data_IF_695258999245
#
_entry.id   IF_695258999245
#
_cell.length_a   1.000
_cell.length_b   1.000
_cell.length_c   1.000
_cell.angle_alpha   90.00
_cell.angle_beta   90.00
_cell.angle_gamma   90.00
#
_symmetry.space_group_name_H-M   'P 1'
#
loop_
_entity.id
_entity.type
_entity.pdbx_description
1 polymer ?
#
# COMPACT_ATOMS: atom_id res chain seq x y z
N UNK A 1 -11.36 -37.52 1.75
CA UNK A 1 -10.77 -36.24 2.64
C UNK A 1 -9.25 -35.62 1.42
N UNK A 2 -9.18 -36.22 0.08
CA UNK A 2 -8.42 -35.77 -0.76
C UNK A 2 -8.59 -34.68 -1.93
N UNK A 3 -10.14 -34.93 -1.80
CA UNK A 3 -10.44 -33.76 -3.21
C UNK A 3 -10.72 -32.77 -2.40
N UNK A 4 -10.49 -32.20 -1.54
CA UNK A 4 -11.16 -30.66 -0.85
C UNK A 4 -9.55 -29.78 -0.79
N UNK A 5 -8.01 -30.46 -1.06
CA UNK A 5 -6.57 -29.90 -0.95
C UNK A 5 -6.54 -29.77 -2.57
N UNK A 6 -7.21 -30.44 -3.39
CA UNK A 6 -6.57 -29.90 -4.82
C UNK A 6 -7.89 -29.36 -5.64
N UNK A 7 -8.99 -28.72 -4.90
CA UNK A 7 -9.82 -27.41 -5.30
C UNK A 7 -9.17 -26.33 -4.80
N UNK A 8 -8.94 -26.33 -3.51
CA UNK A 8 -8.49 -25.41 -2.98
C UNK A 8 -7.04 -24.79 -3.81
N UNK A 9 -6.30 -25.80 -4.58
CA UNK A 9 -4.94 -25.11 -5.18
C UNK A 9 -5.16 -24.29 -6.22
N UNK A 10 -6.05 -24.73 -6.99
CA UNK A 10 -6.64 -23.90 -8.28
C UNK A 10 -7.45 -23.03 -8.14
N UNK A 11 -8.43 -23.02 -6.81
CA UNK A 11 -9.40 -22.07 -6.89
C UNK A 11 -8.65 -20.64 -6.81
N UNK A 12 -7.64 -20.32 -5.77
CA UNK A 12 -6.95 -18.97 -5.60
C UNK A 12 -6.71 -17.77 -7.10
N UNK A 13 -5.76 -19.00 -7.90
CA UNK A 13 -5.02 -18.36 -8.87
C UNK A 13 -6.10 -18.37 -9.83
N UNK A 14 -7.12 -19.34 -10.06
CA UNK A 14 -8.62 -18.88 -10.50
C UNK A 14 -9.33 -17.47 -10.38
N UNK A 15 -9.82 -17.78 -9.60
CA UNK A 15 -10.16 -16.46 -8.34
C UNK A 15 -9.65 -15.15 -8.60
N UNK A 16 -8.23 -14.91 -8.67
CA UNK A 16 -7.04 -13.85 -8.78
C UNK A 16 -7.30 -13.33 -10.52
N UNK A 17 -7.23 -14.69 -11.29
CA UNK A 17 -7.36 -14.34 -12.44
C UNK A 17 -8.71 -13.58 -13.23
N UNK A 18 -9.88 -14.73 -12.94
CA UNK A 18 -11.30 -13.65 -12.70
C UNK A 18 -11.23 -12.36 -12.07
N UNK A 19 -10.69 -11.85 -11.24
CA UNK A 19 -10.66 -10.32 -10.41
C UNK A 19 -9.64 -9.87 -11.51
N UNK A 20 -8.64 -9.73 -11.87
CA UNK A 20 -7.77 -9.08 -12.95
C UNK A 20 -9.01 -9.00 -14.26
N UNK A 21 -9.40 -10.01 -14.32
CA UNK A 21 -10.49 -9.61 -15.95
C UNK A 21 -11.13 -8.49 -15.61
N UNK A 22 -12.44 -9.08 -14.53
CA UNK A 22 -13.51 -8.00 -14.04
C UNK A 22 -12.49 -6.57 -14.25
N UNK A 23 -11.75 -6.11 -13.16
CA UNK A 23 -11.10 -4.96 -13.08
C UNK A 23 -10.26 -4.49 -14.45
N UNK A 24 -9.85 -5.04 -15.02
CA UNK A 24 -9.77 -4.57 -16.92
C UNK A 24 -10.99 -3.78 -17.69
N UNK A 25 -11.92 -4.96 -17.39
CA UNK A 25 -13.52 -4.09 -17.82
C UNK A 25 -14.10 -3.23 -17.35
N UNK A 26 -13.75 -3.19 -15.90
CA UNK A 26 -14.69 -1.90 -14.78
C UNK A 26 -14.55 -0.29 -16.20
N UNK A 27 -13.71 -0.04 -16.65
CA UNK A 27 -13.89 1.19 -16.94
C UNK A 27 -14.57 1.52 -18.56
N UNK A 28 -14.25 0.39 -19.24
CA UNK A 28 -15.08 0.04 -20.46
C UNK A 28 -16.48 -0.02 -20.29
N UNK A 29 -16.73 -0.84 -18.85
CA UNK A 29 -18.46 -1.23 -18.91
C UNK A 29 -19.14 0.82 -18.38
N UNK A 30 -18.02 0.98 -17.29
CA UNK A 30 -19.01 2.76 -17.39
C UNK A 30 -18.93 3.44 -18.29
N UNK A 31 -18.00 3.23 -19.07
CA UNK A 31 -18.27 4.61 -20.39
C UNK A 31 -19.22 3.76 -21.39
N UNK A 32 -19.47 2.50 -21.56
CA UNK A 32 -20.92 2.06 -22.05
C UNK A 32 -22.15 2.16 -21.20
N UNK A 33 -22.33 1.91 -19.95
CA UNK A 33 -23.27 2.55 -19.76
C UNK A 33 -23.65 3.83 -19.29
N UNK A 34 -23.13 5.02 -20.07
CA UNK A 34 -23.58 6.26 -20.56
C UNK A 34 -23.50 7.33 -19.14
N UNK A 35 -22.44 6.44 -18.19
CA UNK A 35 -22.39 7.39 -16.85
C UNK A 35 -21.34 8.74 -16.92
N UNK A 36 -21.06 9.24 -18.57
CA UNK A 36 -19.82 9.86 -18.95
C UNK A 36 -19.37 11.27 -17.98
N UNK A 37 -20.50 11.84 -17.26
CA UNK A 37 -20.05 12.92 -16.00
C UNK A 37 -20.01 11.90 -14.59
N UNK A 38 -20.59 10.84 -14.27
CA UNK A 38 -20.26 10.45 -13.16
C UNK A 38 -19.44 9.41 -12.60
N UNK A 39 -19.04 9.15 -14.16
CA UNK A 39 -17.80 8.09 -14.51
C UNK A 39 -16.52 8.28 -13.65
N UNK A 40 -16.01 9.62 -14.15
CA UNK A 40 -15.13 9.62 -13.24
C UNK A 40 -14.83 9.86 -11.94
N UNK A 41 -16.18 10.78 -11.18
CA UNK A 41 -16.39 10.27 -9.32
C UNK A 41 -15.95 8.76 -9.30
N UNK A 42 -16.65 7.46 -9.61
CA UNK A 42 -16.75 6.23 -9.50
C UNK A 42 -15.21 6.05 -9.87
N UNK A 43 -14.48 6.16 -10.99
CA UNK A 43 -13.02 5.78 -11.23
C UNK A 43 -12.08 5.97 -9.95
N UNK A 44 -12.18 7.44 -9.42
CA UNK A 44 -11.44 8.06 -8.38
C UNK A 44 -11.85 7.02 -7.34
N UNK A 45 -12.95 6.54 -6.81
CA UNK A 45 -13.59 5.92 -6.03
C UNK A 45 -12.74 4.65 -6.25
N UNK A 46 -12.81 3.93 -6.88
CA UNK A 46 -11.93 2.68 -7.78
C UNK A 46 -10.76 2.84 -7.18
N UNK A 47 -10.12 3.72 -7.71
CA UNK A 47 -8.60 4.26 -7.44
C UNK A 47 -8.54 4.13 -5.84
N UNK A 48 -9.19 4.82 -5.33
CA UNK A 48 -8.65 5.01 -3.41
C UNK A 48 -8.93 3.36 -2.91
N UNK A 49 -10.02 2.66 -3.13
CA UNK A 49 -10.16 1.17 -2.93
C UNK A 49 -8.73 0.51 -3.65
N UNK A 50 -8.76 0.61 -4.59
CA UNK A 50 -7.30 -0.15 -4.95
C UNK A 50 -6.06 0.20 -4.23
N UNK A 51 -5.59 1.38 -4.13
CA UNK A 51 -4.53 1.79 -2.43
C UNK A 51 -4.74 1.21 -1.42
N UNK A 52 -6.20 1.55 -0.89
CA UNK A 52 -6.28 0.53 0.77
C UNK A 52 -5.97 -0.73 0.23
N UNK A 53 -6.81 -1.34 -0.54
CA UNK A 53 -6.74 -2.94 -0.88
C UNK A 53 -5.22 -3.15 -0.70
N UNK A 54 -4.07 -2.52 -1.54
CA UNK A 54 -2.94 -2.71 -1.20
C UNK A 54 -2.36 -2.46 0.13
N UNK A 55 -2.56 -1.54 0.92
CA UNK A 55 -2.48 -1.38 1.86
C UNK A 55 -3.07 -2.62 2.82
N UNK A 56 -4.12 -2.55 2.68
CA UNK A 56 -5.14 -3.95 3.41
C UNK A 56 -3.93 -5.38 3.54
N UNK A 57 -3.74 -5.92 2.19
CA UNK A 57 -2.51 -6.00 1.78
C UNK A 57 -1.82 -6.70 2.65
N UNK A 58 -0.83 -5.90 2.82
CA UNK A 58 0.83 -5.00 3.48
C UNK A 58 0.33 -5.39 4.82
N UNK A 59 -0.80 -5.04 5.53
CA UNK A 59 -0.98 -4.85 6.63
C UNK A 59 -0.96 -6.63 7.44
N UNK A 60 -2.24 -7.27 6.08
CA UNK A 60 -2.06 -8.51 6.28
C UNK A 60 -1.14 -9.63 6.80
N UNK A 61 0.05 -9.05 5.99
CA UNK A 61 0.95 -10.07 6.47
C UNK A 61 1.51 -9.85 7.27
N UNK A 62 1.62 -8.57 8.04
CA UNK A 62 2.28 -8.35 9.57
C UNK A 62 0.97 -9.76 10.33
N UNK A 63 0.08 -8.89 10.71
CA UNK A 63 -1.02 -9.38 11.64
C UNK A 63 -1.74 -10.54 11.35
N UNK A 64 -1.62 -11.43 10.12
CA UNK A 64 -2.44 -11.97 10.19
C UNK A 64 -0.98 -13.19 9.95
N UNK A 65 -0.02 -13.05 9.19
CA UNK A 65 0.99 -14.04 9.87
C UNK A 65 2.10 -14.52 11.09
N UNK A 66 2.12 -12.92 11.82
CA UNK A 66 3.16 -12.94 12.83
C UNK A 66 2.02 -12.82 14.13
N UNK A 67 0.73 -12.38 13.98
CA UNK A 67 -0.48 -12.31 14.83
C UNK A 67 -0.13 -11.16 15.73
N UNK A 68 0.74 -10.34 15.80
CA UNK A 68 1.08 -9.17 16.20
C UNK A 68 0.27 -8.22 15.92
N UNK A 69 -0.43 -7.25 16.69
CA UNK A 69 -1.23 -6.42 16.84
C UNK A 69 -0.44 -4.83 16.33
N UNK A 70 -0.51 -4.61 14.97
CA UNK A 70 0.24 -3.63 14.98
C UNK A 70 -0.61 -2.10 14.07
N UNK A 71 -1.14 -1.06 14.88
CA UNK A 71 -1.63 0.08 13.94
C UNK A 71 -0.61 0.94 13.33
N UNK A 72 0.31 0.88 13.44
CA UNK A 72 1.60 1.92 12.88
C UNK A 72 1.67 2.18 11.37
N UNK A 73 1.22 1.16 10.52
CA UNK A 73 1.10 1.17 9.04
C UNK A 73 1.29 2.06 8.44
N UNK A 74 0.36 2.57 8.98
CA UNK A 74 -0.25 4.38 8.20
C UNK A 74 0.75 5.13 8.35
N UNK A 75 1.79 5.10 9.03
CA UNK A 75 2.96 6.22 9.10
C UNK A 75 3.76 5.99 8.32
N UNK A 76 4.26 4.74 7.71
CA UNK A 76 5.51 3.94 6.94
C UNK A 76 4.88 4.56 5.13
N UNK A 77 3.78 4.58 5.62
CA UNK A 77 2.74 5.20 4.16
C UNK A 77 2.97 5.87 4.16
N UNK A 78 2.77 7.24 4.96
CA UNK A 78 2.52 8.55 4.99
C UNK A 78 4.17 9.09 4.86
N UNK A 79 5.10 8.42 5.36
CA UNK A 79 6.74 7.97 4.75
C UNK A 79 6.81 8.50 3.68
N UNK A 80 6.68 7.20 2.52
CA UNK A 80 6.39 6.76 1.20
C UNK A 80 6.27 7.92 0.86
N UNK A 81 4.97 8.53 1.18
CA UNK A 81 3.67 9.48 0.27
C UNK A 81 4.55 10.87 0.39
N UNK A 82 4.93 11.08 1.29
CA UNK A 82 5.80 12.81 1.54
C UNK A 82 6.64 12.89 1.12
N UNK A 83 7.53 11.50 0.99
CA UNK A 83 8.92 11.41 0.50
C UNK A 83 8.51 11.55 -0.95
N UNK A 84 7.94 10.95 -1.96
CA UNK A 84 7.32 10.88 -3.01
C UNK A 84 6.90 12.30 -3.43
N UNK A 85 6.08 12.89 -2.85
CA UNK A 85 5.86 14.28 -2.81
C UNK A 85 6.87 15.15 -3.01
N UNK A 86 7.68 15.46 -1.75
CA UNK A 86 8.67 16.51 -1.94
C UNK A 86 9.77 16.52 -3.12
N UNK A 87 10.17 15.29 -3.10
CA UNK A 87 11.24 14.88 -4.20
C UNK A 87 10.73 15.48 -5.60
N UNK A 88 9.11 14.78 -5.43
CA UNK A 88 8.37 15.28 -7.15
C UNK A 88 8.13 17.65 -7.28
N UNK A 89 7.82 17.65 -6.15
CA UNK A 89 7.80 19.49 -5.87
C UNK A 89 8.85 20.26 -6.31
N UNK A 90 10.02 19.82 -4.76
CA UNK A 90 11.11 20.46 -4.80
C UNK A 90 11.87 20.51 -5.35
N UNK A 91 12.52 19.07 -6.15
CA UNK A 91 13.38 18.28 -7.08
C UNK A 91 12.90 18.36 -8.30
N UNK A 92 11.56 18.43 -8.66
CA UNK A 92 11.04 17.68 -9.84
C UNK A 92 11.55 16.53 -10.38
N UNK A 93 11.65 15.95 -9.39
CA UNK A 93 12.12 14.30 -10.01
C UNK A 93 10.78 13.82 -10.71
N UNK A 94 10.89 12.83 -11.64
CA UNK A 94 9.64 11.81 -12.10
C UNK A 94 9.40 10.62 -10.81
N UNK A 95 7.98 10.45 -11.10
CA UNK A 95 7.10 10.08 -9.76
C UNK A 95 7.53 8.72 -9.49
N UNK A 96 8.03 8.09 -10.48
CA UNK A 96 8.61 6.71 -11.25
C UNK A 96 10.07 6.56 -10.20
N UNK A 97 10.73 7.45 -10.06
CA UNK A 97 12.14 7.65 -10.28
C UNK A 97 12.20 7.53 -8.48
N UNK A 98 11.16 8.08 -7.63
CA UNK A 98 10.96 9.03 -6.56
C UNK A 98 10.31 7.85 -5.85
N UNK A 99 9.69 6.91 -6.10
CA UNK A 99 9.28 5.56 -5.78
C UNK A 99 10.41 4.78 -4.20
N UNK A 100 11.41 4.18 -5.68
CA UNK A 100 12.43 3.40 -5.18
C UNK A 100 13.04 3.94 -3.91
N UNK A 101 13.08 5.42 -4.22
CA UNK A 101 13.90 6.17 -2.93
C UNK A 101 12.83 6.13 -1.69
N UNK A 102 11.09 6.83 -2.28
CA UNK A 102 10.75 6.54 -0.74
C UNK A 102 10.53 5.30 -0.21
N UNK A 103 10.40 4.03 -1.21
CA UNK A 103 10.42 2.69 -0.18
C UNK A 103 11.69 2.76 0.62
N UNK A 104 13.26 3.06 -0.02
CA UNK A 104 13.89 2.32 1.25
C UNK A 104 13.78 3.88 2.36
N UNK A 105 13.28 4.81 1.95
CA UNK A 105 13.49 5.93 3.57
C UNK A 105 12.21 5.04 4.37
N UNK A 106 11.22 5.06 3.68
CA UNK A 106 10.31 4.55 4.67
C UNK A 106 10.70 2.92 5.06
N UNK A 107 11.45 2.06 4.25
CA UNK A 107 12.30 1.20 5.34
C UNK A 107 13.15 1.25 6.50
N UNK A 108 14.02 2.35 6.13
CA UNK A 108 14.97 2.89 7.25
C UNK A 108 14.26 3.71 8.55
N UNK A 109 12.99 4.60 7.99
CA UNK A 109 12.05 5.05 9.14
C UNK A 109 11.30 3.97 10.19
N UNK A 110 11.10 2.65 8.93
CA UNK A 110 10.44 1.23 9.95
C UNK A 110 11.50 0.71 10.89
N UNK A 111 12.44 0.59 10.48
CA UNK A 111 13.46 0.08 10.70
C UNK A 111 14.12 0.40 12.41
N UNK A 112 14.02 1.95 12.22
CA UNK A 112 14.55 2.81 13.33
C UNK A 112 13.33 2.66 14.31
N UNK A 113 11.96 2.72 14.43
CA UNK A 113 10.75 2.67 15.05
C UNK A 113 10.87 0.94 16.13
N UNK A 114 11.24 0.41 14.50
CA UNK A 114 11.07 -1.68 15.13
C UNK A 114 11.56 -1.43 16.45
N UNK A 115 13.32 -1.21 16.26
CA UNK A 115 14.13 -1.66 17.08
C UNK A 115 13.43 -1.08 19.01
N UNK A 116 12.91 -0.27 18.96
CA UNK A 116 12.59 0.28 20.43
C UNK A 116 11.08 -0.58 20.57
N UNK A 117 10.32 -1.04 19.87
CA UNK A 117 9.16 -1.41 19.53
C UNK A 117 9.12 -3.39 19.65
N UNK A 118 10.29 -3.57 19.46
CA UNK A 118 10.17 -5.35 19.29
C UNK A 118 10.22 -5.89 20.58
N UNK A 119 10.43 -5.33 21.66
CA UNK A 119 10.58 -5.89 22.87
C UNK A 119 8.60 -5.48 23.54
N UNK A 120 8.45 -4.89 22.84
CA UNK A 120 6.71 -4.91 23.37
C UNK A 120 5.86 -5.91 22.98
N UNK A 121 4.74 -6.14 23.89
CA UNK A 121 4.22 -7.48 23.44
C UNK A 121 2.49 -6.82 24.04
N UNK A 122 1.30 -7.77 23.02
CA UNK A 122 0.37 -7.27 23.78
C UNK A 122 -0.45 -5.98 23.36
N UNK A 123 -0.69 -5.72 24.52
CA UNK A 123 -1.50 -3.76 24.24
C UNK A 123 -1.08 -3.30 24.08
N UNK A 124 0.32 -3.58 25.01
CA UNK A 124 1.65 -2.52 25.12
C UNK A 124 2.41 -1.49 23.36
N UNK A 125 2.14 -2.98 22.58
CA UNK A 125 2.56 -2.46 21.07
C UNK A 125 1.47 -2.03 20.54
N UNK A 126 0.16 -2.22 20.78
CA UNK A 126 -1.24 -1.37 20.04
C UNK A 126 -0.95 0.21 20.32
N UNK A 127 -0.72 0.61 22.02
CA UNK A 127 -0.75 1.48 22.07
C UNK A 127 0.38 2.33 21.99
N UNK A 128 1.93 1.88 21.64
CA UNK A 128 2.68 2.67 21.04
C UNK A 128 2.93 2.72 19.36
N UNK A 129 2.18 2.00 18.63
CA UNK A 129 2.10 2.27 17.36
C UNK A 129 1.09 3.44 16.98
N UNK A 130 -0.24 3.00 17.89
CA UNK A 130 -1.00 3.96 18.01
C UNK A 130 -0.49 5.75 18.31
N UNK A 131 0.37 5.82 18.65
CA UNK A 131 1.17 7.00 19.39
C UNK A 131 2.17 7.11 18.29
N UNK A 132 2.84 6.46 17.59
CA UNK A 132 3.96 6.60 16.71
C UNK A 132 2.74 7.40 15.58
N UNK A 133 1.45 6.57 15.11
CA UNK A 133 1.21 7.27 13.64
C UNK A 133 0.86 8.99 14.66
N UNK A 134 0.36 8.80 15.64
CA UNK A 134 -0.23 10.38 16.02
C UNK A 134 1.03 11.13 15.82
N UNK A 135 1.94 10.92 16.47
CA UNK A 135 3.33 12.10 16.35
C UNK A 135 3.47 12.34 14.81
N UNK A 136 3.73 11.05 13.80
CA UNK A 136 3.80 11.47 12.37
C UNK A 136 2.93 11.96 11.96
N UNK A 137 1.75 12.25 12.28
CA UNK A 137 0.84 12.87 11.73
C UNK A 137 0.67 14.48 12.12
N UNK A 138 1.35 14.92 13.73
CA UNK A 138 0.86 15.66 14.38
C UNK A 138 2.80 17.00 13.36
N UNK A 139 3.46 15.79 13.22
CA UNK A 139 4.95 16.80 12.92
C UNK A 139 4.14 16.85 11.11
N UNK A 140 3.60 15.82 10.83
CA UNK A 140 3.28 16.42 9.10
C UNK A 140 2.32 17.71 9.13
N UNK A 141 1.57 17.86 9.78
CA UNK A 141 0.38 18.42 10.08
C UNK A 141 1.05 20.46 10.53
N UNK A 142 2.12 20.11 11.12
CA UNK A 142 2.74 21.20 11.87
C UNK A 142 3.87 22.03 10.65
N UNK A 143 4.13 21.10 9.28
CA UNK A 143 4.96 21.70 8.72
C UNK A 143 6.30 21.31 8.62
N UNK A 144 6.78 20.00 9.12
CA UNK A 144 7.77 19.67 9.48
C UNK A 144 9.19 20.34 8.80
N UNK A 145 9.88 20.88 8.72
CA UNK A 145 10.87 21.71 8.14
C UNK A 145 10.78 22.57 7.11
N UNK A 146 9.46 23.05 7.02
CA UNK A 146 8.77 23.69 5.76
C UNK A 146 8.47 23.34 4.43
N UNK A 147 8.30 21.45 4.82
CA UNK A 147 8.31 20.79 3.17
C UNK A 147 7.64 20.13 3.06
N UNK A 148 6.21 19.79 4.38
CA UNK A 148 5.10 19.59 4.18
C UNK A 148 3.78 19.60 3.81
N UNK A 149 4.23 21.65 3.91
CA UNK A 149 2.81 22.34 3.44
C UNK A 149 1.61 22.18 4.50
N UNK A 150 1.95 21.58 5.52
CA UNK A 150 1.14 21.73 6.86
C UNK A 150 -0.38 21.69 6.74
N UNK A 151 -1.25 21.93 7.58
CA UNK A 151 -2.74 21.37 7.25
C UNK A 151 -2.79 20.98 6.12
N UNK A 152 -2.82 21.63 4.98
CA UNK A 152 -2.98 21.85 3.47
C UNK A 152 -2.23 21.19 2.75
N UNK A 153 -1.07 20.20 3.42
CA UNK A 153 -0.32 19.62 2.48
C UNK A 153 0.43 20.00 1.43
N UNK A 154 0.97 19.18 0.58
CA UNK A 154 1.92 19.39 -0.61
C UNK A 154 0.80 19.65 -1.98
N UNK A 155 0.79 20.71 -2.35
CA UNK A 155 0.12 20.71 -3.93
C UNK A 155 1.19 20.78 -5.08
N UNK A 156 0.92 20.89 -6.37
CA UNK A 156 1.58 20.51 -7.05
C UNK A 156 2.63 19.53 -7.94
N UNK A 157 1.88 18.40 -7.39
CA UNK A 157 2.55 16.84 -7.32
C UNK A 157 2.46 16.48 -8.92
N UNK A 158 3.67 16.71 -9.82
CA UNK A 158 3.43 16.73 -11.08
C UNK A 158 2.85 14.89 -11.14
N UNK A 159 2.06 14.70 -12.76
CA UNK A 159 1.80 13.74 -13.08
C UNK A 159 2.20 12.69 -13.36
N UNK A 160 2.06 11.16 -13.04
CA UNK A 160 3.18 10.00 -13.09
C UNK A 160 3.06 10.43 -14.39
N UNK A 161 4.65 10.03 -15.53
CA UNK A 161 4.81 9.86 -16.79
C UNK A 161 6.07 8.94 -16.85
N UNK A 162 5.76 8.01 -17.54
CA UNK A 162 6.53 6.89 -17.94
C UNK A 162 7.00 6.87 -19.23
N UNK A 163 8.30 6.55 -20.01
CA UNK A 163 8.53 7.07 -21.27
C UNK A 163 7.38 7.71 -22.38
N UNK A 164 7.85 9.19 -21.58
CA UNK A 164 7.01 10.30 -22.16
C UNK A 164 5.18 9.94 -22.32
N UNK A 165 5.02 8.98 -21.95
CA UNK A 165 3.60 8.83 -21.41
C UNK A 165 3.11 9.55 -20.22
N UNK A 166 1.64 10.63 -20.29
CA UNK A 166 1.19 11.19 -19.12
C UNK A 166 0.34 10.32 -18.41
N UNK A 167 0.26 9.92 -17.46
CA UNK A 167 -1.28 9.45 -17.27
C UNK A 167 -1.57 10.13 -16.45
N UNK A 168 -2.16 11.67 -17.36
CA UNK A 168 -3.34 12.44 -17.18
C UNK A 168 -4.85 11.72 -17.05
N UNK A 169 -5.15 10.56 -17.58
CA UNK A 169 -7.20 10.51 -17.95
C UNK A 169 -6.63 9.79 -16.76
N UNK A 170 -8.21 9.66 -15.78
CA UNK A 170 -8.91 9.23 -14.59
C UNK A 170 -8.51 7.51 -14.84
N UNK A 171 -8.69 7.15 -16.63
CA UNK A 171 -8.87 5.83 -16.70
C UNK A 171 -7.10 5.28 -16.57
N UNK A 172 -6.28 5.79 -17.27
CA UNK A 172 -5.05 5.31 -17.23
C UNK A 172 -4.18 5.71 -15.87
N UNK A 173 -4.84 6.76 -15.17
CA UNK A 173 -4.57 6.29 -13.37
C UNK A 173 -5.24 4.87 -13.02
N UNK A 174 -6.28 4.54 -13.40
CA UNK A 174 -6.89 3.29 -12.71
C UNK A 174 -6.39 2.27 -13.12
N UNK A 175 -5.74 1.88 -14.20
CA UNK A 175 -4.83 0.88 -14.74
C UNK A 175 -3.89 1.06 -14.31
N UNK A 176 -3.10 2.05 -14.12
CA UNK A 176 -1.49 2.28 -13.30
C UNK A 176 -1.81 1.56 -11.84
N UNK A 177 -2.78 2.34 -10.88
CA UNK A 177 -2.99 2.04 -9.62
C UNK A 177 -3.38 0.65 -9.45
N UNK A 178 -4.56 -0.13 -10.67
CA UNK A 178 -4.80 -1.74 -10.33
C UNK A 178 -3.38 -2.91 -10.38
N UNK A 179 -2.88 -2.00 -11.53
CA UNK A 179 -1.63 -2.97 -11.68
C UNK A 179 -0.64 -3.15 -10.71
N UNK A 180 0.03 -2.05 -10.00
CA UNK A 180 0.74 -1.92 -9.14
C UNK A 180 -0.22 -2.91 -7.49
N UNK A 181 -1.57 -2.86 -7.31
CA UNK A 181 -1.93 -3.76 -6.58
C UNK A 181 -2.33 -4.59 -7.08
N UNK A 182 -2.50 -5.56 -8.21
CA UNK A 182 -1.81 -6.85 -8.36
C UNK A 182 -0.44 -7.20 -8.68
N UNK A 183 -0.14 -6.83 -8.57
CA UNK A 183 1.55 -6.99 -8.29
C UNK A 183 1.93 -7.06 -7.21
N UNK A 184 1.45 -6.48 -6.43
CA UNK A 184 1.72 -6.12 -4.92
C UNK A 184 0.70 -7.44 -4.15
N UNK A 185 -0.19 -7.40 -4.55
CA UNK A 185 -1.24 -8.90 -3.95
C UNK A 185 -0.13 -10.19 -4.51
N UNK A 186 0.57 -9.98 -5.87
CA UNK A 186 1.40 -11.46 -6.43
C UNK A 186 2.55 -11.47 -5.37
N UNK A 187 2.95 -10.15 -5.51
CA UNK A 187 4.10 -10.39 -4.48
C UNK A 187 4.11 -10.94 -3.16
N UNK A 188 3.16 -10.42 -2.54
CA UNK A 188 2.55 -11.39 -0.60
C UNK A 188 2.05 -12.49 -1.06
N UNK A 189 1.38 -13.26 -2.12
CA UNK A 189 1.25 -14.71 -2.38
C UNK A 189 2.65 -15.31 -2.29
N UNK A 190 3.41 -15.09 -3.43
CA UNK A 190 4.65 -15.83 -3.43
C UNK A 190 5.53 -15.62 -1.72
N UNK A 191 5.45 -14.39 -1.26
CA UNK A 191 6.19 -14.19 0.47
C UNK A 191 5.68 -15.08 0.84
N UNK A 192 4.13 -15.10 1.17
CA UNK A 192 3.82 -16.13 1.99
C UNK A 192 3.92 -17.54 1.97
N UNK A 193 4.10 -17.90 0.56
CA UNK A 193 4.37 -19.44 0.18
C UNK A 193 6.00 -19.60 0.38
N UNK A 194 6.78 -18.83 0.46
CA UNK A 194 8.38 -18.58 0.98
C UNK A 194 8.72 -19.35 2.02
N UNK A 195 10.30 -19.57 2.06
CA UNK A 195 10.77 -19.62 3.09
C UNK A 195 10.56 -18.98 4.38
N UNK A 196 10.31 -17.47 4.00
CA UNK A 196 10.03 -16.36 4.74
C UNK A 196 8.92 -16.12 5.27
N UNK A 197 8.00 -16.27 4.56
CA UNK A 197 6.60 -16.77 5.33
C UNK A 197 6.54 -17.81 6.34
N UNK A 198 6.80 -19.00 6.19
CA UNK A 198 6.79 -20.02 6.92
C UNK A 198 7.78 -19.35 8.36
N UNK A 199 8.51 -18.88 8.10
CA UNK A 199 9.16 -18.36 9.23
C UNK A 199 8.49 -17.23 10.23
N UNK A 200 7.56 -16.21 9.42
CA UNK A 200 7.07 -15.69 10.12
C UNK A 200 5.80 -16.22 10.94
N UNK A 201 5.42 -17.16 9.98
CA UNK A 201 4.34 -18.12 11.34
C UNK A 201 4.88 -19.06 12.35
N UNK A 202 6.04 -19.63 12.14
CA UNK A 202 6.43 -19.72 13.52
C UNK A 202 6.72 -18.91 14.42
N UNK A 203 6.39 -17.30 14.28
CA UNK A 203 6.86 -16.23 15.19
C UNK A 203 5.23 -16.44 16.13
N UNK A 204 4.34 -17.27 15.43
CA UNK A 204 3.00 -16.65 16.03
C UNK A 204 2.71 -17.70 17.08
N UNK A 205 3.40 -19.35 16.59
CA UNK A 205 3.40 -20.16 17.75
C UNK A 205 4.26 -19.98 18.43
N UNK A 206 5.25 -19.41 18.48
CA UNK A 206 6.27 -19.70 19.70
C UNK A 206 6.96 -18.30 20.25
N UNK A 207 5.38 -18.08 21.62
CA UNK A 207 6.07 -17.04 22.35
C UNK A 207 7.12 -17.10 23.03
N UNK A 208 8.25 -17.57 22.79
CA UNK A 208 9.49 -18.05 23.87
C UNK A 208 10.78 -17.51 22.36
N UNK A 209 10.46 -17.62 21.36
CA UNK A 209 11.36 -17.49 20.06
C UNK A 209 12.27 -15.92 20.33
#
# INVERSE_FOLDING_TARGET
MSDSLFSKRYFYPVAGGIFCLVMACVPTILELAGLGGGGIAQLDMLNKIGIYAALALSLNLILGQTGLFHMGHTAFFAMGAYTTAILNTVYHWPVFATMPIAGVLAAIFAFVLAKPIIHLRGDYLLIVTIGIVEIVRIALTNNLFGLTGGANGIYGIARPSLFGMVFSSPKRQFYLIWTFTILTMFLFYVLEHSRFGRALNYIRYDDLA
#
